data_IF_618795965519
#
_entry.id   IF_618795965519
#
_cell.length_a   1.000
_cell.length_b   1.000
_cell.length_c   1.000
_cell.angle_alpha   90.00
_cell.angle_beta   90.00
_cell.angle_gamma   90.00
#
_symmetry.space_group_name_H-M   'P 1'
#
loop_
_entity.id
_entity.type
_entity.pdbx_description
1 polymer ?
#
# COMPACT_ATOMS: atom_id res chain seq x y z
N UNK A 1 -14.10 36.22 9.20
CA UNK A 1 -14.01 35.41 8.37
C UNK A 1 -13.15 35.52 7.42
N UNK A 2 -12.30 34.22 7.59
CA UNK A 2 -11.05 34.05 6.49
C UNK A 2 -11.20 33.76 5.44
N UNK A 3 -10.75 34.33 4.17
CA UNK A 3 -10.82 33.61 2.76
C UNK A 3 -10.62 32.06 2.71
N UNK A 4 -11.86 31.71 2.41
CA UNK A 4 -11.64 29.98 1.98
C UNK A 4 -10.12 30.32 0.80
N UNK A 5 -9.07 29.33 0.97
CA UNK A 5 -7.71 29.22 -0.20
C UNK A 5 -8.18 29.06 -1.55
N UNK A 6 -8.79 29.77 -2.61
CA UNK A 6 -8.97 29.24 -3.57
C UNK A 6 -8.18 27.94 -3.99
N UNK A 7 -6.96 27.95 -3.62
CA UNK A 7 -6.13 26.09 -3.96
C UNK A 7 -6.48 24.80 -3.61
N UNK A 8 -7.83 24.98 -2.94
CA UNK A 8 -8.59 23.69 -2.29
C UNK A 8 -9.16 23.03 -3.26
N UNK A 9 -9.86 24.03 -4.37
CA UNK A 9 -11.00 23.43 -4.83
C UNK A 9 -10.88 22.79 -6.34
N UNK A 10 -9.24 22.47 -6.37
CA UNK A 10 -9.20 21.67 -7.37
C UNK A 10 -8.80 20.55 -7.41
N UNK A 11 -9.43 19.89 -6.08
CA UNK A 11 -9.63 18.23 -6.45
C UNK A 11 -10.97 17.83 -6.56
N UNK A 12 -10.31 17.96 -7.97
CA UNK A 12 -11.77 17.68 -9.26
C UNK A 12 -12.73 16.40 -9.16
N UNK A 13 -13.89 17.14 -9.30
CA UNK A 13 -15.10 15.45 -9.06
C UNK A 13 -14.85 14.75 -10.19
N UNK A 14 -13.87 14.41 -10.52
CA UNK A 14 -13.77 13.23 -11.30
C UNK A 14 -12.35 12.45 -10.90
N UNK A 15 -12.02 12.60 -10.28
CA UNK A 15 -11.01 11.67 -9.28
C UNK A 15 -11.12 10.49 -9.07
N UNK A 16 -11.09 9.10 -8.83
CA UNK A 16 -11.58 7.68 -8.54
C UNK A 16 -10.44 7.47 -7.03
N UNK A 17 -10.87 7.76 -5.52
CA UNK A 17 -9.96 6.94 -4.61
C UNK A 17 -10.21 5.68 -4.60
N UNK A 18 -9.04 5.27 -4.04
CA UNK A 18 -9.02 3.72 -3.50
C UNK A 18 -8.34 3.68 -2.04
N UNK A 19 -8.97 3.30 -1.02
CA UNK A 19 -8.80 3.38 0.63
C UNK A 19 -8.48 1.75 0.65
N UNK A 20 -7.45 1.81 1.03
CA UNK A 20 -6.73 0.74 1.94
C UNK A 20 -7.34 1.09 3.23
N UNK A 21 -8.17 -0.31 3.20
CA UNK A 21 -9.12 -0.51 4.67
C UNK A 21 -7.85 -0.70 6.25
N UNK A 22 -7.57 -2.07 5.69
CA UNK A 22 -6.48 -2.78 6.69
C UNK A 22 -5.73 -1.08 7.55
N UNK A 23 -5.28 -0.50 6.64
CA UNK A 23 -4.30 0.53 7.02
C UNK A 23 -4.60 1.61 7.77
N UNK A 24 -5.98 1.90 7.75
CA UNK A 24 -6.77 2.95 8.16
C UNK A 24 -7.06 2.30 9.41
N UNK A 25 -7.48 1.15 9.66
CA UNK A 25 -8.60 0.86 10.48
C UNK A 25 -7.08 0.25 11.70
N UNK A 26 -5.82 -0.02 11.54
CA UNK A 26 -5.04 -0.65 12.37
C UNK A 26 -4.42 1.35 13.01
N UNK A 27 -4.72 1.67 11.94
CA UNK A 27 -4.30 3.36 12.51
C UNK A 27 -5.41 3.98 13.40
N UNK A 28 -6.18 3.68 13.16
CA UNK A 28 -7.76 3.93 14.01
C UNK A 28 -7.37 3.39 15.19
N UNK A 29 -7.70 2.07 15.38
CA UNK A 29 -6.81 0.70 16.93
C UNK A 29 -5.65 1.57 17.82
N UNK A 30 -4.49 2.04 16.91
CA UNK A 30 -3.93 2.10 17.98
C UNK A 30 -3.92 3.85 18.24
N UNK A 31 -4.16 4.37 17.46
CA UNK A 31 -4.48 5.45 18.26
C UNK A 31 -5.51 5.76 19.45
N UNK A 32 -6.04 4.96 19.95
CA UNK A 32 -6.82 4.43 21.19
C UNK A 32 -6.35 3.31 22.13
N UNK A 33 -5.42 2.91 21.96
CA UNK A 33 -4.77 2.02 22.49
C UNK A 33 -4.25 1.94 23.94
N UNK A 34 -3.99 3.43 24.56
CA UNK A 34 -4.07 3.40 25.76
C UNK A 34 -5.06 3.79 26.38
N UNK A 35 -5.94 4.32 25.84
CA UNK A 35 -7.24 5.04 25.90
C UNK A 35 -8.94 4.43 25.02
N UNK A 36 -9.26 3.25 25.48
CA UNK A 36 -10.08 2.87 24.80
C UNK A 36 -11.48 3.60 24.87
N UNK A 37 -11.80 3.55 23.66
CA UNK A 37 -13.74 4.03 23.80
C UNK A 37 -14.52 2.56 23.83
N UNK A 38 -14.85 2.83 24.58
CA UNK A 38 -16.03 1.32 25.65
C UNK A 38 -17.26 1.49 25.22
N UNK A 39 -18.29 1.01 24.71
CA UNK A 39 -19.89 1.58 24.62
C UNK A 39 -20.26 0.75 26.48
N UNK A 40 -21.48 0.98 26.44
CA UNK A 40 -22.23 0.64 27.18
C UNK A 40 -22.71 -0.84 27.40
N UNK A 41 -21.57 -1.90 26.07
CA UNK A 41 -22.05 -2.96 26.33
C UNK A 41 -21.09 -3.66 26.59
N UNK A 42 -19.94 -2.60 26.66
CA UNK A 42 -18.37 -3.38 27.42
C UNK A 42 -17.56 -3.35 26.37
N UNK A 43 -17.57 -3.29 25.00
CA UNK A 43 -17.22 -3.49 23.74
C UNK A 43 -16.13 -2.53 23.44
N UNK A 44 -15.25 -2.73 22.72
CA UNK A 44 -14.17 -1.61 22.60
C UNK A 44 -14.48 -1.13 20.72
N UNK A 45 -14.74 0.03 20.85
CA UNK A 45 -15.23 0.86 19.66
C UNK A 45 -14.25 1.72 19.17
N UNK A 46 -13.28 1.72 19.48
CA UNK A 46 -12.14 2.99 18.75
C UNK A 46 -11.61 2.70 17.90
N UNK A 47 -11.51 1.22 16.95
CA UNK A 47 -11.32 1.37 15.96
C UNK A 47 -12.38 1.91 14.61
N UNK A 48 -13.81 1.10 15.07
CA UNK A 48 -14.50 1.83 13.93
C UNK A 48 -14.50 3.61 14.17
N UNK A 49 -14.71 3.90 15.41
CA UNK A 49 -14.88 5.36 15.78
C UNK A 49 -13.88 5.98 14.98
N UNK A 50 -12.48 5.88 15.40
CA UNK A 50 -11.86 6.24 14.54
C UNK A 50 -11.56 6.04 12.87
N UNK A 51 -11.99 4.97 12.48
CA UNK A 51 -11.80 4.73 11.50
C UNK A 51 -13.13 6.18 10.14
N UNK A 52 -13.99 5.78 11.02
CA UNK A 52 -15.26 6.52 10.82
C UNK A 52 -14.93 7.91 10.50
N UNK A 53 -14.31 8.52 11.62
CA UNK A 53 -13.97 10.25 11.72
C UNK A 53 -12.67 10.14 10.61
N UNK A 54 -11.99 9.66 10.11
CA UNK A 54 -11.23 9.26 9.22
C UNK A 54 -11.86 9.77 8.34
N UNK A 55 -12.40 8.71 7.47
CA UNK A 55 -13.26 8.41 6.16
C UNK A 55 -13.96 9.82 6.23
N UNK A 56 -14.75 10.22 7.08
CA UNK A 56 -15.83 11.71 6.77
C UNK A 56 -14.99 12.60 6.95
N UNK A 57 -13.73 12.85 7.65
CA UNK A 57 -12.81 14.01 7.66
C UNK A 57 -12.25 13.79 6.00
N UNK A 58 -11.83 13.31 5.40
CA UNK A 58 -11.28 12.68 4.25
C UNK A 58 -12.26 13.30 2.95
N UNK A 59 -13.37 12.74 3.18
CA UNK A 59 -14.58 12.94 2.29
C UNK A 59 -14.38 14.87 2.43
N UNK A 60 -14.99 15.15 3.51
CA UNK A 60 -14.95 17.21 3.70
C UNK A 60 -13.75 17.82 2.90
N UNK A 61 -12.70 17.18 3.95
CA UNK A 61 -11.54 17.64 3.30
C UNK A 61 -11.51 17.91 1.39
N UNK A 62 -11.67 16.57 1.56
CA UNK A 62 -11.10 16.25 -0.24
C UNK A 62 -12.40 16.04 -1.22
N UNK A 63 -13.46 16.24 -1.25
CA UNK A 63 -14.39 16.07 -1.77
C UNK A 63 -14.64 14.63 -2.56
N UNK A 64 -14.14 13.52 -1.77
CA UNK A 64 -14.12 12.19 -2.33
C UNK A 64 -15.37 11.58 -3.00
N UNK A 65 -16.32 12.31 -4.56
CA UNK A 65 -17.38 11.74 -4.59
C UNK A 65 -17.34 10.32 -5.16
N UNK A 66 -16.13 9.74 -5.81
CA UNK A 66 -15.93 8.78 -5.95
C UNK A 66 -15.22 7.93 -5.71
N UNK A 67 -15.09 7.13 -5.06
CA UNK A 67 -14.03 6.03 -4.15
C UNK A 67 -14.97 4.39 -3.76
N UNK A 68 -13.39 3.80 -3.46
CA UNK A 68 -14.65 2.53 -3.22
C UNK A 68 -13.62 2.54 -1.82
N UNK A 69 -13.60 1.29 -1.08
CA UNK A 69 -12.92 1.15 0.16
C UNK A 69 -12.41 -0.09 0.49
N UNK A 70 -11.17 -0.63 0.28
CA UNK A 70 -11.12 -2.17 -0.39
C UNK A 70 -10.36 -2.90 1.10
N UNK A 71 -10.38 -4.31 1.57
CA UNK A 71 -10.43 -4.79 2.69
C UNK A 71 -9.70 -6.20 2.45
N UNK A 72 -9.03 -6.40 2.96
CA UNK A 72 -8.29 -8.02 3.31
C UNK A 72 -9.47 -8.61 4.21
N UNK A 73 -9.30 -9.87 3.42
CA UNK A 73 -10.41 -11.23 3.76
C UNK A 73 -9.50 -11.16 4.50
N UNK A 74 -10.64 -11.74 6.27
CA UNK A 74 -9.89 -11.91 7.50
C UNK A 74 -10.65 -12.84 8.05
N UNK A 75 -9.87 -14.08 7.70
CA UNK A 75 -10.40 -15.44 8.36
C UNK A 75 -9.30 -16.74 8.15
N UNK A 76 -9.42 -17.75 9.24
CA UNK A 76 -8.35 -19.15 9.29
C UNK A 76 -8.12 -19.67 7.71
N UNK A 77 -8.61 -19.45 6.65
CA UNK A 77 -8.77 -20.29 5.69
C UNK A 77 -8.60 -19.60 4.18
N UNK A 78 -8.14 -18.30 4.30
CA UNK A 78 -7.31 -17.14 3.73
C UNK A 78 -6.06 -16.86 3.35
N UNK A 79 -5.73 -18.05 2.56
CA UNK A 79 -4.50 -18.02 2.14
C UNK A 79 -4.64 -17.48 0.76
N UNK A 80 -3.19 -16.32 0.46
CA UNK A 80 -2.82 -15.81 -1.06
C UNK A 80 -1.99 -16.66 -1.54
N UNK A 81 -2.28 -15.93 -2.43
CA UNK A 81 -1.22 -16.85 -3.53
C UNK A 81 0.50 -16.69 -3.34
N UNK A 82 1.00 -15.26 -2.38
CA UNK A 82 1.73 -15.42 -1.66
C UNK A 82 2.31 -15.96 -0.61
N UNK A 83 1.41 -16.46 0.20
CA UNK A 83 1.31 -17.74 1.65
C UNK A 83 1.60 -18.62 0.32
N UNK A 84 1.00 -19.31 -0.58
CA UNK A 84 1.38 -20.61 -1.23
C UNK A 84 2.72 -20.69 -1.58
N UNK A 85 3.21 -19.60 -2.55
CA UNK A 85 4.60 -18.98 -3.11
C UNK A 85 5.64 -19.38 -2.10
N UNK A 86 5.64 -18.76 -0.98
CA UNK A 86 6.70 -18.75 0.31
C UNK A 86 5.79 -18.80 1.41
N UNK A 87 5.95 -20.14 2.44
CA UNK A 87 5.49 -19.95 3.85
C UNK A 87 5.90 -19.17 4.66
N UNK A 88 6.80 -18.21 4.70
CA UNK A 88 7.34 -17.67 5.87
C UNK A 88 7.02 -16.41 5.54
N UNK A 89 6.13 -16.05 4.16
CA UNK A 89 5.58 -14.42 4.18
C UNK A 89 4.53 -14.27 5.27
N UNK A 90 4.54 -13.03 5.89
CA UNK A 90 4.35 -12.27 6.89
C UNK A 90 4.17 -13.17 7.56
N UNK A 91 5.06 -14.08 8.23
CA UNK A 91 5.27 -15.00 9.18
C UNK A 91 5.71 -14.48 10.74
N UNK A 92 6.01 -13.69 10.44
CA UNK A 92 6.72 -12.66 11.30
C UNK A 92 5.68 -11.43 12.30
N UNK A 93 4.70 -11.26 11.00
CA UNK A 93 3.40 -10.50 11.60
C UNK A 93 2.61 -10.92 13.18
N UNK A 94 2.49 -9.93 14.23
CA UNK A 94 1.69 -10.32 15.09
C UNK A 94 -0.01 -10.65 14.39
N UNK A 95 -0.74 -11.25 14.96
CA UNK A 95 -2.29 -11.45 14.95
C UNK A 95 -2.95 -10.28 14.61
N UNK A 96 -4.10 -10.32 13.95
CA UNK A 96 -4.78 -9.14 14.12
C UNK A 96 -5.24 -8.69 15.42
N UNK A 97 -4.97 -7.79 16.62
CA UNK A 97 -5.84 -7.43 17.26
C UNK A 97 -7.01 -8.05 17.94
N UNK A 98 -7.16 -8.88 18.62
CA UNK A 98 -9.29 -9.49 18.47
C UNK A 98 -10.58 -8.26 18.53
N UNK A 99 -9.89 -7.31 19.53
CA UNK A 99 -10.94 -5.64 18.94
C UNK A 99 -10.90 -5.20 18.26
N UNK A 100 -10.01 -5.20 17.38
CA UNK A 100 -9.86 -4.96 15.63
C UNK A 100 -11.01 -5.60 14.94
N UNK A 101 -10.56 -6.76 15.12
CA UNK A 101 -11.76 -8.08 14.19
C UNK A 101 -12.76 -7.78 14.68
N UNK A 102 -13.21 -7.78 15.83
CA UNK A 102 -14.55 -7.65 16.08
C UNK A 102 -15.31 -6.21 15.03
N UNK A 103 -14.29 -4.92 15.31
CA UNK A 103 -14.74 -4.12 14.49
C UNK A 103 -14.94 -3.78 12.98
N UNK A 104 -14.25 -4.66 12.68
CA UNK A 104 -14.59 -4.87 11.08
C UNK A 104 -15.68 -5.05 10.28
N UNK A 105 -16.90 -5.91 11.00
CA UNK A 105 -18.08 -5.65 10.83
C UNK A 105 -18.86 -4.35 10.93
N UNK A 106 -18.60 -3.91 11.67
CA UNK A 106 -19.08 -2.40 12.32
C UNK A 106 -19.00 -1.58 10.82
N UNK A 107 -17.28 -1.11 10.82
CA UNK A 107 -16.90 -0.53 10.24
C UNK A 107 -17.44 -0.61 8.66
N UNK A 108 -17.24 -2.01 7.85
CA UNK A 108 -18.16 -2.53 6.26
C UNK A 108 -19.31 -1.65 6.84
N UNK A 109 -20.56 -2.00 8.02
CA UNK A 109 -21.73 -1.50 7.55
C UNK A 109 -21.70 0.05 7.68
N UNK A 110 -20.72 1.14 8.34
CA UNK A 110 -20.58 2.01 7.95
C UNK A 110 -20.46 2.92 6.73
N UNK A 111 -19.44 2.06 6.27
CA UNK A 111 -18.83 2.43 4.65
C UNK A 111 -20.13 2.03 3.91
N UNK A 112 -20.73 0.96 3.82
CA UNK A 112 -22.15 0.85 3.07
C UNK A 112 -23.43 1.76 3.56
N UNK A 113 -23.15 2.19 4.49
CA UNK A 113 -24.38 3.24 5.12
C UNK A 113 -24.39 4.76 4.69
N UNK A 114 -22.81 4.93 4.21
CA UNK A 114 -22.55 5.98 3.45
C UNK A 114 -22.51 5.92 1.71
N UNK A 115 -23.28 4.86 1.34
CA UNK A 115 -23.41 4.58 -0.28
C UNK A 115 -21.95 4.52 -0.72
N UNK A 116 -20.98 3.59 0.15
CA UNK A 116 -19.51 4.03 -0.23
C UNK A 116 -18.91 2.21 -0.87
N UNK A 117 -18.80 1.62 -1.65
CA UNK A 117 -18.51 0.30 -1.93
C UNK A 117 -17.66 -0.16 -1.24
N UNK A 118 -17.78 -1.19 -0.61
CA UNK A 118 -17.14 -1.94 0.33
C UNK A 118 -16.58 -3.29 -0.83
N UNK A 119 -15.31 -3.46 -0.68
CA UNK A 119 -14.22 -4.83 -2.32
C UNK A 119 -13.84 -5.25 -0.96
N UNK A 120 -13.70 -6.61 -1.53
CA UNK A 120 -13.41 -7.78 -0.75
C UNK A 120 -13.41 -8.73 -1.75
N UNK A 121 -11.82 -9.61 -2.11
CA UNK A 121 -11.81 -10.74 -2.93
C UNK A 121 -10.29 -12.00 -2.34
N UNK A 122 -10.95 -13.00 -2.26
CA UNK A 122 -10.56 -14.16 -1.76
C UNK A 122 -9.22 -13.99 -2.14
N UNK A 123 -7.90 -14.92 -1.83
CA UNK A 123 -7.06 -15.52 -2.68
C UNK A 123 -5.93 -14.44 -2.68
N UNK A 124 -6.54 -13.17 -2.68
CA UNK A 124 -5.36 -12.11 -3.05
C UNK A 124 -5.51 -10.90 -2.05
N UNK A 125 -4.45 -10.02 -1.83
CA UNK A 125 -4.66 -9.08 -0.89
C UNK A 125 -5.52 -8.04 -1.49
N UNK A 126 -5.51 -7.14 -0.92
CA UNK A 126 -6.41 -5.94 -1.03
C UNK A 126 -5.27 -4.80 -1.35
N UNK A 127 -4.24 -5.15 -1.63
CA UNK A 127 -3.37 -3.94 -2.58
C UNK A 127 -3.46 -4.51 -3.88
N UNK A 128 -3.90 -5.83 -4.30
CA UNK A 128 -4.16 -6.70 -5.35
C UNK A 128 -5.00 -6.02 -6.49
N UNK A 129 -6.16 -5.75 -5.17
CA UNK A 129 -7.54 -4.92 -5.80
C UNK A 129 -7.20 -3.82 -6.27
N UNK A 130 -6.49 -2.97 -5.37
CA UNK A 130 -6.33 -1.24 -5.41
C UNK A 130 -5.77 -1.42 -7.01
N UNK A 131 -4.30 -2.69 -6.84
CA UNK A 131 -3.85 -1.83 -7.94
C UNK A 131 -4.76 -2.18 -9.01
N UNK A 132 -4.62 -3.23 -9.52
CA UNK A 132 -6.02 -3.89 -10.43
C UNK A 132 -6.94 -2.49 -10.86
N UNK A 133 -7.82 -2.14 -10.39
CA UNK A 133 -8.83 -1.18 -10.18
C UNK A 133 -7.80 0.54 -10.64
N UNK A 134 -6.99 0.58 -9.57
CA UNK A 134 -6.04 1.70 -10.29
C UNK A 134 -5.78 1.49 -11.67
N UNK A 135 -5.16 0.36 -12.19
CA UNK A 135 -4.63 0.28 -13.72
C UNK A 135 -5.48 0.14 -14.35
N UNK A 136 -6.81 -0.39 -14.03
CA UNK A 136 -7.73 -0.12 -14.87
C UNK A 136 -8.49 1.24 -15.11
N UNK A 137 -8.43 1.82 -14.79
CA UNK A 137 -9.22 3.32 -14.28
C UNK A 137 -8.29 4.15 -15.10
N UNK A 138 -6.83 4.12 -14.60
CA UNK A 138 -6.36 4.99 -14.87
C UNK A 138 -5.84 5.05 -16.82
N UNK A 139 -6.13 3.44 -17.05
CA UNK A 139 -6.14 2.61 -18.63
C UNK A 139 -7.37 3.36 -19.21
N UNK A 140 -8.35 4.29 -18.43
CA UNK A 140 -9.54 4.25 -18.81
C UNK A 140 -9.02 5.51 -19.34
N UNK A 141 -8.40 6.89 -18.50
CA UNK A 141 -8.02 8.26 -18.51
C UNK A 141 -8.64 8.56 -17.35
N UNK A 142 -8.98 7.63 -16.47
CA UNK A 142 -9.31 9.03 -14.76
C UNK A 142 -8.11 8.87 -14.14
N UNK A 143 -8.43 10.06 -13.47
CA UNK A 143 -6.89 9.97 -12.11
C UNK A 143 -7.48 9.46 -11.26
N UNK A 144 -6.55 8.53 -10.31
CA UNK A 144 -6.74 7.50 -9.52
C UNK A 144 -5.68 8.15 -8.37
N UNK A 145 -6.80 8.20 -7.08
CA UNK A 145 -5.61 8.47 -5.97
C UNK A 145 -5.70 7.55 -5.38
N UNK A 146 -4.88 6.86 -4.80
CA UNK A 146 -4.38 5.77 -3.35
C UNK A 146 -4.30 6.24 -2.39
N UNK A 147 -5.46 5.85 -1.52
CA UNK A 147 -5.35 6.09 0.06
C UNK A 147 -4.61 5.14 0.59
N UNK A 148 -3.50 5.29 0.99
CA UNK A 148 -2.84 4.09 1.68
C UNK A 148 -1.52 4.81 2.23
N UNK A 149 -0.60 4.48 3.54
CA UNK A 149 0.38 4.67 3.96
C UNK A 149 1.42 3.99 3.80
N UNK A 150 0.85 3.00 2.61
CA UNK A 150 2.03 1.75 2.06
C UNK A 150 3.00 2.30 1.50
N UNK A 151 4.07 2.02 0.82
CA UNK A 151 5.38 2.54 0.43
C UNK A 151 5.32 1.64 -0.97
N UNK A 152 4.63 0.52 -0.96
CA UNK A 152 4.49 -0.71 -1.84
C UNK A 152 3.42 -0.12 -2.51
N UNK A 153 2.59 0.49 -2.78
CA UNK A 153 2.03 1.38 -4.18
C UNK A 153 2.78 2.43 -4.68
N UNK A 154 3.82 2.71 -4.55
CA UNK A 154 4.83 3.40 -5.20
C UNK A 154 4.98 2.95 -6.43
N UNK A 155 5.40 1.40 -6.98
CA UNK A 155 5.51 0.64 -8.13
C UNK A 155 4.12 1.21 -8.96
N UNK A 156 3.18 1.44 -8.45
CA UNK A 156 2.20 1.97 -9.59
C UNK A 156 2.08 3.36 -9.97
N UNK A 157 2.98 3.99 -9.22
CA UNK A 157 2.63 5.27 -9.39
C UNK A 157 2.85 5.71 -11.14
N UNK A 158 1.86 6.65 -12.01
CA UNK A 158 2.10 6.64 -13.47
C UNK A 158 1.70 8.52 -13.55
N UNK A 159 1.39 9.08 -14.87
CA UNK A 159 0.86 10.59 -14.47
C UNK A 159 -0.91 10.30 -14.31
N UNK A 160 -1.54 9.56 -14.42
CA UNK A 160 -2.82 9.61 -13.56
C UNK A 160 -3.04 8.35 -12.14
N UNK A 161 -1.97 7.83 -11.93
CA UNK A 161 -2.38 7.38 -10.44
C UNK A 161 -0.95 7.95 -9.33
N UNK A 162 -1.29 8.28 -8.53
CA UNK A 162 -0.98 9.08 -7.02
C UNK A 162 -1.12 8.72 -5.97
N UNK A 163 -0.54 8.53 -5.02
CA UNK A 163 -1.10 8.33 -3.61
C UNK A 163 -1.08 9.44 -2.55
N UNK A 164 -1.86 9.27 -1.76
CA UNK A 164 -2.05 9.94 -0.67
C UNK A 164 -1.65 9.10 0.92
N UNK A 165 -1.11 9.72 1.32
CA UNK A 165 -0.93 9.49 2.61
C UNK A 165 -1.63 10.07 3.92
N UNK A 166 -2.76 9.30 4.51
CA UNK A 166 -3.41 10.39 5.20
C UNK A 166 -2.19 10.96 6.63
N UNK A 167 -1.96 12.25 6.90
CA UNK A 167 -1.56 12.78 7.53
C UNK A 167 -1.55 12.48 9.07
N UNK A 168 -0.52 13.24 9.56
CA UNK A 168 -0.57 13.31 11.56
C UNK A 168 -1.14 14.93 11.59
N UNK A 169 -1.78 15.03 12.61
CA UNK A 169 -2.82 15.86 12.93
C UNK A 169 -1.49 17.40 13.21
N UNK A 170 -2.30 17.38 11.78
CA UNK A 170 -1.80 19.63 11.53
C UNK A 170 -0.57 19.46 10.51
N UNK A 171 -0.15 18.58 9.41
CA UNK A 171 0.82 18.32 8.29
C UNK A 171 -0.19 18.68 6.88
N UNK A 172 0.49 18.86 6.39
CA UNK A 172 -0.10 19.10 4.58
C UNK A 172 0.04 17.75 4.13
N UNK A 173 -0.81 17.84 3.29
CA UNK A 173 -0.78 16.61 2.19
C UNK A 173 -0.01 17.14 1.56
N UNK A 174 1.07 16.52 0.43
CA UNK A 174 1.89 16.49 -0.72
C UNK A 174 0.82 15.37 -1.26
N UNK A 175 0.73 14.82 -2.37
CA UNK A 175 0.21 13.66 -2.98
C UNK A 175 2.00 12.98 -3.32
N UNK A 176 2.24 11.82 -3.41
CA UNK A 176 3.11 11.26 -3.52
C UNK A 176 2.80 10.76 -5.21
N UNK A 177 3.59 11.93 -6.35
CA UNK A 177 2.96 11.36 -7.32
C UNK A 177 4.71 10.74 -8.04
N UNK A 178 4.76 10.45 -9.61
CA UNK A 178 5.40 9.46 -10.17
C UNK A 178 7.19 10.43 -10.47
N UNK A 179 6.51 12.06 -10.56
CA UNK A 179 7.46 12.65 -10.40
C UNK A 179 8.72 12.95 -8.85
N UNK A 180 7.49 13.07 -8.21
CA UNK A 180 8.01 13.00 -6.73
C UNK A 180 8.72 12.25 -6.71
N UNK A 181 8.61 10.82 -7.02
CA UNK A 181 9.36 9.94 -7.05
C UNK A 181 10.59 9.36 -7.59
N UNK A 182 10.78 9.88 -8.82
CA UNK A 182 11.77 10.13 -9.40
C UNK A 182 12.84 11.09 -8.74
N UNK A 183 12.36 12.22 -8.59
CA UNK A 183 13.11 13.41 -8.12
C UNK A 183 13.72 12.77 -6.59
N UNK A 184 13.07 12.16 -6.06
CA UNK A 184 13.71 11.29 -4.33
C UNK A 184 14.45 9.91 -4.87
N UNK A 185 13.95 9.17 -5.84
CA UNK A 185 14.78 8.29 -6.08
C UNK A 185 15.99 7.89 -7.53
N UNK A 186 15.83 8.60 -8.23
CA UNK A 186 16.20 9.25 -9.31
C UNK A 186 16.01 7.62 -10.62
N UNK A 187 15.02 6.78 -10.23
CA UNK A 187 14.35 5.78 -10.65
C UNK A 187 12.56 5.67 -11.23
N UNK A 188 12.68 4.92 -12.14
CA UNK A 188 11.16 4.95 -12.46
C UNK A 188 10.33 4.39 -11.61
N UNK A 189 8.81 4.32 -11.38
CA UNK A 189 8.39 3.71 -10.57
C UNK A 189 8.01 2.17 -10.58
N UNK A 190 7.78 1.98 -11.74
CA UNK A 190 7.91 0.26 -11.94
C UNK A 190 9.48 -0.14 -11.07
N UNK A 191 10.63 0.51 -11.25
CA UNK A 191 11.45 -0.14 -10.72
C UNK A 191 11.57 -0.24 -9.46
N UNK A 192 10.34 0.42 -8.84
CA UNK A 192 10.54 0.46 -7.19
C UNK A 192 10.54 -1.04 -6.70
N UNK A 193 9.85 -2.24 -7.72
CA UNK A 193 9.60 -3.62 -7.56
C UNK A 193 11.18 -4.12 -7.30
N UNK A 194 11.98 -4.08 -8.30
CA UNK A 194 12.80 -4.45 -8.73
C UNK A 194 14.00 -3.46 -7.31
N UNK A 195 13.56 -2.49 -6.76
CA UNK A 195 14.12 -2.20 -5.10
C UNK A 195 14.01 -2.83 -4.02
N UNK A 196 12.79 -2.70 -3.95
CA UNK A 196 12.35 -3.79 -3.05
C UNK A 196 12.71 -5.30 -3.02
N UNK A 197 12.58 -5.49 -4.51
CA UNK A 197 13.53 -7.23 -4.19
C UNK A 197 14.96 -7.42 -3.96
N UNK A 198 15.39 -6.34 -3.92
CA UNK A 198 16.92 -6.29 -4.07
C UNK A 198 17.19 -6.37 -2.65
N UNK A 199 16.13 -5.09 -1.63
CA UNK A 199 16.37 -4.58 -0.51
C UNK A 199 15.58 -5.88 0.48
N UNK A 200 14.94 -6.41 0.27
CA UNK A 200 13.67 -7.33 1.12
C UNK A 200 12.82 -6.37 1.86
N UNK A 201 11.80 -6.82 2.00
CA UNK A 201 11.14 -6.51 3.50
C UNK A 201 11.13 -7.08 4.41
N UNK A 202 11.41 -6.75 5.81
CA UNK A 202 11.26 -6.99 7.02
C UNK A 202 9.64 -6.72 7.45
N UNK A 203 9.09 -6.33 7.02
CA UNK A 203 7.94 -6.15 7.71
C UNK A 203 6.93 -7.75 6.85
N UNK A 204 7.19 -7.59 6.10
CA UNK A 204 6.35 -8.58 5.21
C UNK A 204 6.94 -10.42 5.31
N UNK A 205 8.38 -10.29 5.82
CA UNK A 205 9.44 -11.05 5.78
C UNK A 205 10.09 -11.58 4.39
N UNK A 206 9.74 -10.61 3.78
CA UNK A 206 10.41 -10.82 2.23
C UNK A 206 11.89 -10.73 2.45
N UNK A 207 12.90 -11.70 1.61
CA UNK A 207 14.01 -12.03 2.08
C UNK A 207 15.09 -11.06 1.58
N UNK A 208 14.95 -10.61 0.46
CA UNK A 208 15.70 -10.16 -0.59
C UNK A 208 17.45 -10.00 -1.04
N UNK A 209 18.26 -9.34 -0.83
CA UNK A 209 19.90 -9.89 -1.03
C UNK A 209 20.52 -9.39 -0.17
N UNK A 210 20.79 -10.36 0.75
CA UNK A 210 21.78 -9.82 1.84
C UNK A 210 23.01 -8.88 1.55
N UNK A 211 22.99 -7.78 2.38
CA UNK A 211 23.98 -6.82 1.77
C UNK A 211 23.74 -5.54 0.63
N UNK A 212 23.18 -6.00 0.27
CA UNK A 212 21.91 -4.70 -0.25
C UNK A 212 20.89 -4.01 0.57
N UNK A 213 21.20 -2.43 0.78
CA UNK A 213 20.44 -1.77 1.28
C UNK A 213 20.03 -0.53 0.06
N UNK A 214 18.98 -0.12 0.69
CA UNK A 214 18.02 1.02 -0.65
C UNK A 214 19.39 2.13 -1.20
N UNK A 215 20.50 2.05 -0.67
CA UNK A 215 21.51 3.45 -1.20
C UNK A 215 21.98 2.56 -2.31
N UNK A 216 22.48 1.50 -1.80
CA UNK A 216 23.32 0.38 -3.03
C UNK A 216 22.33 -0.24 -3.97
N UNK A 217 21.05 -0.67 -3.61
CA UNK A 217 19.84 -0.60 -4.84
C UNK A 217 19.61 0.44 -6.14
N UNK A 218 19.59 1.65 -5.55
CA UNK A 218 19.03 2.44 -6.60
C UNK A 218 20.19 2.61 -6.99
N UNK A 219 21.88 2.63 -6.42
CA UNK A 219 22.72 2.83 -7.33
C UNK A 219 22.90 1.78 -8.44
N UNK A 220 22.52 0.36 -8.20
CA UNK A 220 22.82 -0.45 -9.32
C UNK A 220 21.83 -0.80 -9.68
N UNK A 221 20.36 0.03 -9.65
CA UNK A 221 19.17 0.06 -10.42
C UNK A 221 19.39 1.25 -11.57
N UNK A 222 19.77 2.39 -11.06
CA UNK A 222 20.48 3.34 -12.33
C UNK A 222 21.07 2.99 -12.70
N UNK A 223 22.10 2.23 -12.60
CA UNK A 223 23.36 1.43 -13.88
C UNK A 223 22.86 -0.07 -14.90
N UNK A 224 22.10 -0.65 -14.04
CA UNK A 224 21.86 -1.95 -15.10
C UNK A 224 20.22 -2.27 -15.34
N UNK A 225 18.90 -1.15 -14.63
CA UNK A 225 17.27 -1.10 -14.87
C UNK A 225 16.99 -2.20 -13.98
N UNK A 226 17.27 -3.43 -14.06
CA UNK A 226 16.17 -4.42 -13.72
C UNK A 226 17.04 -5.30 -12.40
N UNK A 227 16.74 -5.94 -11.84
CA UNK A 227 17.17 -7.38 -10.96
C UNK A 227 17.71 -8.05 -12.31
N UNK A 228 16.89 -8.75 -13.19
CA UNK A 228 17.41 -9.76 -13.75
C UNK A 228 18.73 -9.27 -14.42
N UNK A 229 18.46 -8.10 -15.02
CA UNK A 229 19.73 -7.62 -16.10
C UNK A 229 21.22 -7.62 -15.02
N UNK A 230 20.46 -7.17 -13.32
CA UNK A 230 21.52 -6.68 -12.64
C UNK A 230 22.56 -8.33 -12.16
N UNK A 231 21.33 -8.89 -12.52
CA UNK A 231 21.93 -10.70 -11.66
C UNK A 231 22.78 -11.34 -13.05
N UNK A 232 22.34 -11.04 -14.54
CA UNK A 232 23.33 -11.19 -15.61
C UNK A 232 24.89 -10.55 -15.58
N UNK A 233 25.00 -9.86 -14.87
CA UNK A 233 26.07 -9.10 -14.75
C UNK A 233 26.48 -8.93 -13.35
N UNK A 234 26.14 -9.72 -12.69
CA UNK A 234 26.99 -10.04 -11.19
C UNK A 234 28.19 -9.62 -11.17
N UNK A 235 28.89 -10.61 -11.26
CA UNK A 235 30.39 -10.89 -11.32
C UNK A 235 31.06 -9.53 -11.51
N UNK A 236 30.71 -8.88 -12.69
CA UNK A 236 30.81 -7.28 -12.69
C UNK A 236 31.21 -5.91 -11.69
N UNK A 237 30.21 -6.22 -10.70
CA UNK A 237 29.95 -5.19 -9.84
C UNK A 237 31.40 -5.39 -8.89
N UNK A 238 31.64 -3.95 -9.03
CA UNK A 238 32.81 -3.68 -7.96
C UNK A 238 32.66 -3.57 -6.54
N UNK A 239 31.54 -3.90 -5.88
CA UNK A 239 31.41 -4.24 -4.82
C UNK A 239 31.01 -5.31 -4.42
N UNK A 240 32.15 -6.01 -3.35
CA UNK A 240 32.79 -7.68 -2.96
C UNK A 240 31.18 -7.50 -2.38
N UNK A 241 30.78 -6.75 -0.99
CA UNK A 241 29.57 -7.37 -0.43
C UNK A 241 28.15 -7.86 -1.60
N UNK A 242 28.32 -6.66 -2.25
CA UNK A 242 26.91 -6.70 -3.36
C UNK A 242 26.66 -7.56 -4.09
N UNK A 243 28.07 -8.09 -4.80
CA UNK A 243 29.03 -9.37 -6.04
C UNK A 243 28.30 -10.49 -5.03
N UNK A 244 28.52 -10.60 -4.09
CA UNK A 244 28.74 -12.00 -3.38
C UNK A 244 27.46 -12.44 -2.96
N UNK A 245 26.30 -11.57 -2.60
CA UNK A 245 24.60 -11.17 -2.27
C UNK A 245 24.61 -11.69 -3.44
N UNK A 246 24.82 -10.86 -4.70
CA UNK A 246 23.71 -10.98 -5.99
C UNK A 246 24.04 -12.69 -5.97
N UNK A 247 25.60 -13.19 -6.16
CA UNK A 247 26.00 -14.75 -6.39
C UNK A 247 25.31 -15.72 -5.97
N UNK A 248 24.85 -14.96 -4.47
CA UNK A 248 24.70 -16.23 -3.40
C UNK A 248 22.87 -16.22 -3.12
N UNK A 249 22.71 -15.02 -3.02
CA UNK A 249 20.57 -14.84 -2.99
C UNK A 249 20.18 -14.58 -4.17
N UNK A 250 20.27 -15.59 -5.56
CA UNK A 250 20.56 -14.67 -6.82
C UNK A 250 18.50 -14.99 -6.55
N UNK A 251 18.23 -16.58 -6.55
CA UNK A 251 16.97 -17.38 -6.05
C UNK A 251 15.81 -16.58 -5.17
N UNK A 252 16.71 -15.68 -4.16
CA UNK A 252 15.82 -15.24 -3.26
C UNK A 252 15.95 -13.60 -3.48
N UNK A 253 16.52 -13.35 -4.90
CA UNK A 253 16.11 -11.94 -5.25
C UNK A 253 15.06 -12.07 -6.00
N UNK A 254 14.61 -13.25 -7.11
CA UNK A 254 13.77 -13.49 -8.06
C UNK A 254 12.50 -13.63 -7.26
N UNK A 255 12.70 -14.71 -6.19
CA UNK A 255 11.55 -14.63 -5.15
C UNK A 255 11.19 -13.42 -4.65
N UNK A 256 11.75 -12.83 -4.16
CA UNK A 256 11.76 -11.64 -3.52
C UNK A 256 10.86 -10.13 -4.62
N UNK A 257 11.40 -9.78 -5.73
CA UNK A 257 10.91 -9.59 -6.54
C UNK A 257 8.88 -10.13 -6.79
N UNK A 258 8.48 -11.37 -7.02
CA UNK A 258 7.46 -12.47 -7.30
C UNK A 258 6.18 -11.41 -5.75
N UNK A 259 7.20 -11.63 -4.81
CA UNK A 259 6.22 -11.22 -3.51
C UNK A 259 6.39 -9.86 -3.60
N UNK A 260 6.65 -9.15 -3.70
CA UNK A 260 6.79 -7.55 -3.59
C UNK A 260 5.54 -6.79 -4.60
N UNK A 261 5.52 -7.69 -5.70
CA UNK A 261 4.98 -7.41 -6.66
C UNK A 261 3.21 -7.56 -6.50
N UNK A 262 2.60 -6.37 -6.83
CA UNK A 262 1.16 -5.74 -6.78
C UNK A 262 0.73 -6.14 -8.23
N UNK A 263 0.00 -7.37 -8.07
CA UNK A 263 -0.88 -7.79 -8.86
C UNK A 263 -1.68 -6.89 -9.43
N UNK A 264 -2.25 -6.80 -11.00
CA UNK A 264 -3.28 -5.71 -11.54
C UNK A 264 -3.84 -5.99 -12.68
N UNK A 265 -4.22 -7.73 -12.48
CA UNK A 265 -4.84 -8.18 -13.19
C UNK A 265 -6.09 -9.77 -12.55
N UNK A 266 -6.26 -8.50 -10.86
CA UNK A 266 -7.12 -9.51 -10.45
C UNK A 266 -8.85 -9.66 -11.04
N UNK A 267 -9.48 -10.43 -11.38
CA UNK A 267 -11.04 -10.57 -11.56
C UNK A 267 -11.79 -9.99 -10.46
N UNK A 268 -12.09 -8.61 -10.68
CA UNK A 268 -12.74 -7.86 -9.58
C UNK A 268 -14.24 -7.78 -10.24
N UNK A 269 -15.64 -7.88 -9.97
CA UNK A 269 -16.74 -7.20 -10.49
C UNK A 269 -16.91 -6.18 -9.63
N UNK A 270 -16.71 -4.98 -10.34
CA UNK A 270 -17.59 -3.23 -9.66
C UNK A 270 -18.26 -2.83 -10.92
#
# INVERSE_FOLDING_TARGET
MVPANETDAAFDRGKLYLLDAMALAYRSHFVFISRPLINSKGQNTSAAYGFTNSLMKLIEDHGMAHMAVVFDVVGEDEETFRDEMYEEYKANRSPIPEDLVENLPYIKRIVRALDVPVLEVSGVEADDVIGTLARRAAGEGADVVIVSPDKDFQQLLDPHISIFKPARRGEQFDPITADSFREKYGLDPDQFIDMLALMGDSSDNVPGVRGIGEKTAMKLLKKYGSVEELLEHAEDIKGKRAREGLLEYRDEALLSKRLVTIKTDVDVDV
#
